data_IF_972930479363
#
_entry.id   IF_972930479363
#
_cell.length_a   1.000
_cell.length_b   1.000
_cell.length_c   1.000
_cell.angle_alpha   90.00
_cell.angle_beta   90.00
_cell.angle_gamma   90.00
#
_symmetry.space_group_name_H-M   'P 1'
#
loop_
_entity.id
_entity.type
_entity.pdbx_description
1 polymer ?
#
# COMPACT_ATOMS: atom_id res chain seq x y z
N UNK A 1 26.96 -18.43 -26.50
CA UNK A 1 27.22 -16.95 -25.34
C UNK A 1 28.73 -17.99 -24.36
N UNK A 2 29.66 -16.95 -24.59
CA UNK A 2 30.95 -17.54 -23.54
C UNK A 2 30.88 -17.12 -22.15
N UNK A 3 31.70 -17.69 -21.51
CA UNK A 3 31.37 -17.40 -19.90
C UNK A 3 31.45 -15.88 -19.42
N UNK A 4 32.36 -15.33 -20.42
CA UNK A 4 32.68 -14.17 -20.10
C UNK A 4 31.97 -12.87 -20.25
N UNK A 5 30.71 -13.92 -21.46
CA UNK A 5 29.43 -12.43 -21.69
C UNK A 5 28.32 -13.22 -20.30
N UNK A 6 27.73 -14.18 -20.31
CA UNK A 6 27.39 -14.30 -19.37
C UNK A 6 27.60 -13.51 -17.57
N UNK A 7 29.18 -13.94 -17.50
CA UNK A 7 29.55 -12.89 -16.25
C UNK A 7 29.09 -11.45 -15.94
N UNK A 8 29.48 -10.84 -17.47
CA UNK A 8 29.29 -9.30 -17.86
C UNK A 8 27.86 -9.18 -17.83
N UNK A 9 26.95 -9.97 -17.87
CA UNK A 9 25.54 -10.15 -17.94
C UNK A 9 25.02 -10.04 -16.29
N UNK A 10 25.38 -11.17 -15.92
CA UNK A 10 25.43 -11.38 -14.28
C UNK A 10 25.58 -9.61 -13.18
N UNK A 11 26.72 -9.13 -13.83
CA UNK A 11 27.32 -7.95 -13.26
C UNK A 11 26.41 -6.90 -13.16
N UNK A 12 26.23 -7.07 -14.54
CA UNK A 12 25.13 -5.76 -15.34
C UNK A 12 23.67 -5.98 -14.09
N UNK A 13 23.31 -6.53 -14.80
CA UNK A 13 21.89 -6.98 -14.00
C UNK A 13 21.78 -6.98 -12.27
N UNK A 14 22.89 -7.24 -11.71
CA UNK A 14 23.48 -6.83 -10.12
C UNK A 14 23.33 -5.37 -10.33
N UNK A 15 23.66 -4.38 -10.90
CA UNK A 15 24.04 -3.27 -10.56
C UNK A 15 22.81 -2.62 -10.67
N UNK A 16 22.02 -2.69 -11.44
CA UNK A 16 20.48 -2.69 -12.07
C UNK A 16 19.77 -3.05 -10.86
N UNK A 17 19.38 -3.92 -9.90
CA UNK A 17 19.00 -4.60 -9.20
C UNK A 17 19.44 -3.75 -7.75
N UNK A 18 20.43 -3.58 -7.68
CA UNK A 18 21.28 -2.81 -6.69
C UNK A 18 20.76 -1.02 -6.70
N UNK A 19 20.56 -0.80 -7.67
CA UNK A 19 19.81 0.96 -7.77
C UNK A 19 18.52 0.62 -7.69
N UNK A 20 17.80 0.08 -8.01
CA UNK A 20 16.52 -0.74 -8.25
C UNK A 20 16.32 -0.68 -6.73
N UNK A 21 16.92 -1.08 -5.99
CA UNK A 21 16.46 -1.65 -4.43
C UNK A 21 16.79 -0.08 -3.96
N UNK A 22 18.03 0.75 -4.31
CA UNK A 22 18.24 2.05 -3.34
C UNK A 22 17.09 3.02 -3.61
N UNK A 23 16.37 3.02 -4.79
CA UNK A 23 15.29 3.82 -5.29
C UNK A 23 14.21 3.88 -4.83
N UNK A 24 14.03 2.38 -4.68
CA UNK A 24 12.07 1.64 -3.51
C UNK A 24 12.92 1.95 -2.06
N UNK A 25 13.80 1.69 -1.77
CA UNK A 25 14.14 2.17 -0.23
C UNK A 25 13.88 3.44 -0.05
N UNK A 26 14.18 4.51 -0.86
CA UNK A 26 14.11 6.33 -0.75
C UNK A 26 12.79 6.46 -0.75
N UNK A 27 11.84 5.57 -1.71
CA UNK A 27 10.52 5.72 -1.70
C UNK A 27 10.00 5.47 -0.47
N UNK A 28 9.95 4.79 -0.31
CA UNK A 28 9.51 3.99 1.07
C UNK A 28 9.29 4.72 2.47
N UNK A 29 10.91 5.51 2.37
CA UNK A 29 11.25 6.22 3.84
C UNK A 29 10.63 7.43 3.58
N UNK A 30 10.41 7.99 2.22
CA UNK A 30 9.48 9.57 2.12
C UNK A 30 8.19 8.97 2.76
N UNK A 31 7.31 7.55 2.12
CA UNK A 31 5.97 7.41 2.20
C UNK A 31 6.11 7.22 3.67
N UNK A 32 6.81 6.95 4.26
CA UNK A 32 6.39 6.87 6.29
C UNK A 32 6.79 8.39 6.27
N UNK A 33 7.57 9.04 6.31
CA UNK A 33 7.63 10.68 6.45
C UNK A 33 6.24 11.26 6.06
N UNK A 34 5.96 10.80 4.89
CA UNK A 34 4.83 11.64 5.14
C UNK A 34 3.42 11.03 4.97
N UNK A 35 3.53 9.95 5.94
CA UNK A 35 2.50 9.01 6.52
C UNK A 35 3.16 8.52 7.62
N UNK A 36 3.33 9.55 8.31
CA UNK A 36 3.58 8.70 10.25
C UNK A 36 2.17 7.72 10.56
N UNK A 37 2.61 7.15 11.95
CA UNK A 37 1.39 6.35 11.87
C UNK A 37 0.15 7.35 12.61
N UNK A 38 0.44 8.55 13.39
CA UNK A 38 0.27 9.04 14.11
C UNK A 38 -0.95 10.15 12.97
N UNK A 39 -0.65 10.31 11.80
CA UNK A 39 -1.57 11.32 10.72
C UNK A 39 -2.69 10.39 10.40
N UNK A 40 -2.38 9.00 10.25
CA UNK A 40 -3.59 7.95 9.46
C UNK A 40 -4.85 8.10 9.45
N UNK A 41 -5.26 8.66 11.03
CA UNK A 41 -6.57 8.68 11.57
C UNK A 41 -7.30 10.48 10.68
N UNK A 42 -6.36 11.04 10.64
CA UNK A 42 -6.56 12.30 10.10
C UNK A 42 -6.64 12.47 8.51
N UNK A 43 -6.33 11.30 7.50
CA UNK A 43 -6.57 11.13 6.25
C UNK A 43 -8.19 11.30 5.98
N UNK A 44 -8.18 12.97 5.26
CA UNK A 44 -9.63 12.99 4.39
C UNK A 44 -9.72 11.39 3.20
N UNK A 45 -10.82 11.91 2.99
CA UNK A 45 -11.61 10.41 1.62
C UNK A 45 -10.11 11.08 0.76
N UNK A 46 -10.49 12.47 0.35
CA UNK A 46 -9.14 12.26 -0.58
C UNK A 46 -8.15 12.00 -0.68
N UNK A 47 -7.34 12.15 0.69
CA UNK A 47 -5.99 11.90 0.62
C UNK A 47 -5.48 10.59 0.52
N UNK A 48 -6.72 9.80 1.25
CA UNK A 48 -6.63 8.34 1.08
C UNK A 48 -7.34 7.59 0.14
N UNK A 49 -8.27 7.85 -0.90
CA UNK A 49 -9.03 7.42 -1.92
C UNK A 49 -8.29 7.85 -3.41
N UNK A 50 -7.53 6.88 -3.88
CA UNK A 50 -7.32 7.11 -5.60
C UNK A 50 -7.97 8.05 -6.46
N UNK A 51 -7.84 9.08 -6.24
CA UNK A 51 -8.00 10.26 -6.97
C UNK A 51 -7.05 11.32 -7.08
N UNK A 52 -6.17 11.18 -6.58
CA UNK A 52 -4.33 11.80 -6.88
C UNK A 52 -3.76 11.37 -6.86
N UNK A 53 -2.26 11.96 -7.38
CA UNK A 53 -1.10 10.89 -7.58
C UNK A 53 -0.54 11.06 -5.73
N UNK A 54 -0.89 12.17 -5.42
CA UNK A 54 -0.69 11.46 -3.68
C UNK A 54 -1.46 11.46 -2.98
N UNK A 55 -2.57 10.53 -3.41
CA UNK A 55 -3.45 9.95 -2.79
C UNK A 55 -2.68 9.01 -1.49
N UNK A 56 -2.78 8.67 -0.33
CA UNK A 56 -1.96 7.14 -0.15
C UNK A 56 -2.41 5.94 -0.83
N UNK A 57 -3.59 5.35 -0.93
CA UNK A 57 -3.65 4.32 -1.53
C UNK A 57 -2.87 4.01 -3.13
N UNK A 58 -2.44 5.50 -3.75
CA UNK A 58 -2.03 5.27 -5.49
C UNK A 58 -0.77 5.72 -4.85
N UNK A 59 0.24 5.77 -3.94
CA UNK A 59 1.18 6.08 -3.56
C UNK A 59 1.63 4.53 -3.21
N UNK A 60 0.76 3.60 -2.76
CA UNK A 60 1.10 2.61 -2.41
C UNK A 60 0.67 1.64 -3.85
N UNK A 61 -0.10 1.80 -4.29
CA UNK A 61 -0.10 0.90 -5.74
C UNK A 61 1.14 1.72 -6.54
N UNK A 62 1.55 2.63 -7.18
CA UNK A 62 2.85 2.71 -8.30
C UNK A 62 3.98 3.50 -7.49
N UNK A 63 3.66 4.23 -6.32
CA UNK A 63 5.19 4.83 -6.04
C UNK A 63 5.87 3.68 -5.31
N UNK A 64 5.05 2.31 -4.77
CA UNK A 64 5.90 1.32 -3.98
C UNK A 64 6.01 0.58 -5.02
N UNK A 65 5.45 0.02 -6.22
CA UNK A 65 5.66 -1.09 -7.34
C UNK A 65 6.52 -1.70 -7.40
N UNK A 66 8.05 -0.94 -7.07
CA UNK A 66 9.16 -1.94 -6.99
C UNK A 66 9.51 -2.41 -5.62
N UNK A 67 8.95 -1.98 -4.68
CA UNK A 67 8.95 -2.96 -4.02
C UNK A 67 7.97 -4.25 -3.94
N UNK A 68 7.09 -3.58 -3.65
CA UNK A 68 5.82 -4.97 -3.60
C UNK A 68 5.10 -4.44 -4.57
N UNK A 69 4.78 -5.18 -5.72
CA UNK A 69 3.92 -4.91 -6.70
C UNK A 69 2.54 -5.19 -6.90
N UNK A 70 1.75 -4.74 -7.30
CA UNK A 70 0.09 -4.86 -7.03
C UNK A 70 -0.20 -5.66 -8.43
N UNK A 71 0.69 -5.38 -9.81
CA UNK A 71 0.65 -5.32 -10.71
C UNK A 71 -1.03 -3.95 -11.31
N UNK A 72 -1.65 -4.87 -11.91
CA UNK A 72 -3.09 -3.90 -12.39
C UNK A 72 -4.21 -3.89 -11.26
N UNK A 73 -3.89 -3.61 -10.44
CA UNK A 73 -5.00 -3.44 -8.83
C UNK A 73 -5.70 -2.36 -9.54
N UNK A 74 -7.18 -2.58 -9.10
CA UNK A 74 -8.41 -1.39 -9.73
C UNK A 74 -8.39 -0.81 -7.99
N UNK A 75 -8.95 0.20 -8.06
CA UNK A 75 -9.34 1.02 -6.42
C UNK A 75 -10.46 0.33 -5.31
N UNK A 76 -10.64 -0.38 -5.66
CA UNK A 76 -12.08 -0.96 -4.78
C UNK A 76 -11.31 -2.00 -4.35
N UNK A 77 -9.76 -2.54 -4.49
CA UNK A 77 -9.29 -3.73 -3.65
C UNK A 77 -8.65 -3.24 -2.16
N UNK A 78 -8.64 -1.03 -2.48
CA UNK A 78 -8.23 -0.98 -1.14
C UNK A 78 -9.56 -0.05 0.11
N UNK A 79 -10.46 -0.77 -0.05
CA UNK A 79 -11.74 -1.04 0.66
C UNK A 79 -12.67 0.41 0.19
N UNK A 80 -11.97 1.42 0.30
CA UNK A 80 -12.89 2.91 -0.25
C UNK A 80 -11.91 3.38 -1.20
N UNK A 81 -13.06 3.55 -2.66
CA UNK A 81 -12.85 4.31 -3.31
C UNK A 81 -13.92 5.18 -4.12
N UNK A 82 -13.03 5.83 -5.49
CA UNK A 82 -14.26 7.08 -5.99
C UNK A 82 -14.75 6.18 -6.89
N UNK A 83 -15.83 5.71 -6.97
CA UNK A 83 -17.13 5.56 -8.30
C UNK A 83 -16.85 7.07 -9.20
N UNK A 84 -16.57 6.70 -10.80
CA UNK A 84 -16.88 7.51 -11.46
C UNK A 84 -15.69 8.82 -11.16
N UNK A 85 -14.71 8.59 -10.00
CA UNK A 85 -14.00 9.07 -10.00
C UNK A 85 -14.75 10.44 -8.58
N UNK A 86 -15.91 10.75 -8.22
CA UNK A 86 -16.38 11.37 -7.66
C UNK A 86 -16.88 10.46 -6.13
N UNK A 87 -17.97 9.80 -6.57
CA UNK A 87 -18.57 9.32 -5.42
C UNK A 87 -17.85 8.34 -4.49
N UNK A 88 -17.56 8.67 -3.43
CA UNK A 88 -17.19 7.43 -2.28
C UNK A 88 -18.29 6.36 -2.39
N UNK A 89 -17.38 5.24 -2.52
CA UNK A 89 -18.07 4.06 -2.49
C UNK A 89 -17.13 2.92 -1.69
N UNK A 90 -18.17 2.27 -0.69
CA UNK A 90 -17.31 1.10 -0.24
C UNK A 90 -17.24 -0.27 -1.13
N UNK A 91 -15.91 -0.94 -0.82
CA UNK A 91 -16.20 -2.23 -1.99
C UNK A 91 -16.68 -3.50 -1.39
N UNK A 92 -17.46 -4.09 -2.30
CA UNK A 92 -18.12 -5.03 -1.98
C UNK A 92 -17.64 -6.13 -1.30
N UNK A 93 -16.03 -6.22 -1.69
CA UNK A 93 -15.15 -7.21 -1.10
C UNK A 93 -14.59 -6.23 0.42
N UNK A 94 -15.37 -5.86 1.30
CA UNK A 94 -14.93 -5.08 2.54
C UNK A 94 -16.21 -5.01 2.99
N UNK A 95 -17.61 -6.06 2.83
CA UNK A 95 -18.36 -6.15 3.50
C UNK A 95 -18.64 -5.93 5.48
N UNK A 96 -17.56 -6.90 5.50
CA UNK A 96 -17.20 -7.04 7.42
C UNK A 96 -17.11 -5.85 7.74
N UNK A 97 -17.16 -4.26 6.96
CA UNK A 97 -16.85 -3.19 7.85
C UNK A 97 -18.32 -2.45 7.49
N UNK A 98 -19.13 -3.08 7.26
CA UNK A 98 -20.66 -2.51 7.39
C UNK A 98 -21.65 -2.25 5.47
N UNK A 99 -22.29 -1.41 5.60
CA UNK A 99 -22.87 -1.09 4.53
C UNK A 99 -22.53 0.45 3.89
N UNK A 100 -22.01 1.36 4.86
CA UNK A 100 -21.30 2.59 4.60
C UNK A 100 -20.48 2.85 4.40
N UNK A 101 -19.90 3.66 3.69
CA UNK A 101 -18.58 4.12 3.65
C UNK A 101 -17.88 4.97 4.78
N UNK A 102 -18.31 5.77 5.22
CA UNK A 102 -18.31 6.32 6.39
C UNK A 102 -17.22 5.81 7.53
N UNK A 103 -18.26 4.80 8.40
CA UNK A 103 -18.03 4.17 9.27
C UNK A 103 -16.72 2.93 8.28
N UNK A 104 -17.25 2.50 7.73
CA UNK A 104 -16.23 1.72 6.89
C UNK A 104 -14.94 2.72 6.54
N UNK A 105 -14.99 3.32 6.23
CA UNK A 105 -13.30 4.24 5.92
C UNK A 105 -12.64 4.35 7.57
N UNK A 106 -13.55 4.66 8.80
CA UNK A 106 -12.49 4.92 10.21
C UNK A 106 -12.32 3.70 10.41
N UNK A 107 -13.09 2.79 9.79
CA UNK A 107 -12.72 1.32 10.59
C UNK A 107 -11.13 0.83 9.58
N UNK A 108 -11.42 0.98 8.37
CA UNK A 108 -9.85 0.44 8.31
C UNK A 108 -9.19 1.33 8.06
N UNK A 109 -8.95 2.79 8.65
CA UNK A 109 -7.83 3.09 9.45
C UNK A 109 -7.50 3.00 10.58
N UNK A 110 -8.41 2.74 11.48
CA UNK A 110 -8.20 1.86 13.04
C UNK A 110 -7.06 0.57 12.52
N UNK A 111 -7.83 -0.38 11.52
CA UNK A 111 -7.18 -1.06 11.37
C UNK A 111 -5.52 -1.42 10.53
N UNK A 112 -5.17 -0.47 9.91
CA UNK A 112 -4.34 -0.32 9.18
C UNK A 112 -3.28 0.56 10.64
N UNK A 113 -3.40 1.29 11.75
CA UNK A 113 -2.81 1.91 12.71
C UNK A 113 -2.95 0.05 13.14
N UNK A 114 -3.42 -0.26 13.78
CA UNK A 114 -3.79 -1.95 14.90
C UNK A 114 -2.60 -2.49 13.70
N UNK A 115 -2.63 -3.15 12.33
CA UNK A 115 -1.82 -3.98 11.77
C UNK A 115 -0.28 -3.25 12.07
N UNK A 116 -0.05 -1.83 11.99
CA UNK A 116 1.06 -1.19 12.55
C UNK A 116 1.66 -1.52 13.35
N UNK A 117 1.07 -1.46 14.77
CA UNK A 117 1.40 -1.48 15.92
C UNK A 117 1.58 -2.91 16.13
N UNK A 118 0.55 -3.67 15.84
CA UNK A 118 1.26 -5.28 16.22
C UNK A 118 2.45 -5.76 15.41
N UNK A 119 2.76 -4.80 14.06
CA UNK A 119 3.85 -5.56 13.42
C UNK A 119 5.20 -4.76 14.53
N UNK A 120 4.59 -3.46 15.14
CA UNK A 120 5.94 -3.22 16.05
C UNK A 120 6.25 -4.10 17.35
N UNK A 121 5.05 -5.00 17.88
CA UNK A 121 5.26 -5.67 18.46
C UNK A 121 5.97 -7.36 18.31
N UNK A 122 6.28 -7.33 16.52
CA UNK A 122 6.14 -8.40 16.21
C UNK A 122 5.41 -9.69 16.53
N UNK A 123 3.65 -9.13 16.74
CA UNK A 123 2.53 -10.15 17.04
C UNK A 123 2.14 -10.65 15.80
N UNK A 124 2.82 -11.47 15.12
CA UNK A 124 2.68 -12.02 13.88
C UNK A 124 0.93 -12.54 14.00
N UNK A 125 0.79 -13.10 15.23
CA UNK A 125 -0.57 -14.12 15.00
C UNK A 125 -1.82 -13.00 15.09
N UNK A 126 -1.47 -11.45 15.68
CA UNK A 126 -2.12 -10.79 15.64
C UNK A 126 -2.35 -9.69 13.52
N UNK A 127 -1.20 -9.98 13.81
CA UNK A 127 -1.01 -9.38 11.93
C UNK A 127 -1.57 -10.44 11.38
N UNK A 128 -1.41 -11.82 11.19
CA UNK A 128 -2.18 -12.82 10.12
C UNK A 128 -3.74 -12.75 10.42
N UNK A 129 -4.42 -12.31 11.85
CA UNK A 129 -6.00 -12.24 11.77
C UNK A 129 -6.06 -11.13 11.76
N UNK A 130 -5.36 -9.93 11.08
CA UNK A 130 -6.00 -9.18 10.54
C UNK A 130 -7.26 -8.78 9.67
N UNK A 131 -8.01 -8.06 9.62
CA UNK A 131 -9.27 -7.73 8.89
C UNK A 131 -9.15 -7.43 7.39
N UNK A 132 -7.67 -6.51 7.44
CA UNK A 132 -7.55 -6.45 6.17
C UNK A 132 -6.71 -7.68 5.24
N UNK A 133 -6.31 -8.70 5.62
CA UNK A 133 -5.92 -10.14 5.20
C UNK A 133 -7.19 -10.28 4.32
N UNK A 134 -8.54 -10.30 4.68
CA UNK A 134 -9.40 -10.90 4.15
C UNK A 134 -10.83 -10.17 4.48
N UNK A 135 -10.76 -9.28 3.83
CA UNK A 135 -11.59 -7.89 4.23
C UNK A 135 -12.77 -8.78 3.07
#
# INVERSE_FOLDING_TARGET
MSLKEIQLFKEYEYDKAVELHKNAEKLRSKFVEDYPIESLMELSLHDYAIGSKMSFCYRIMDELKDMASMGNVYPYRFGIYLKGGITATLSPTYDIYGDDYEGAFIAIKKDIIKLLEDTKKEDYKAIANSRLYKP
#
